data_IF_010257724127
#
_entry.id   IF_010257724127
#
_cell.length_a   1.000
_cell.length_b   1.000
_cell.length_c   1.000
_cell.angle_alpha   90.00
_cell.angle_beta   90.00
_cell.angle_gamma   90.00
#
_symmetry.space_group_name_H-M   'P 1'
#
loop_
_entity.id
_entity.type
_entity.pdbx_description
1 polymer ?
#
# COMPACT_ATOMS: atom_id res chain seq x y z
N UNK A 1 -21.74 4.09 6.12
CA UNK A 1 -22.66 4.52 5.39
C UNK A 1 -21.68 4.89 3.87
N UNK A 2 -22.42 4.07 2.95
CA UNK A 2 -21.77 3.62 1.47
C UNK A 2 -21.10 4.76 1.20
N UNK A 3 -19.88 4.85 0.95
CA UNK A 3 -19.32 6.23 0.11
C UNK A 3 -19.52 6.94 -1.18
N UNK A 4 -20.17 7.87 -0.60
CA UNK A 4 -20.71 8.73 -1.74
C UNK A 4 -19.41 8.73 -3.26
N UNK A 5 -18.64 8.79 -2.92
CA UNK A 5 -17.32 8.81 -3.99
C UNK A 5 -17.27 7.71 -5.07
N UNK A 6 -17.67 6.26 -4.26
CA UNK A 6 -17.91 4.88 -4.64
C UNK A 6 -18.33 4.94 -6.10
N UNK A 7 -19.54 5.96 -6.08
CA UNK A 7 -20.59 5.55 -7.25
C UNK A 7 -19.92 6.71 -8.26
N UNK A 8 -18.87 7.65 -8.07
CA UNK A 8 -17.73 8.12 -9.24
C UNK A 8 -17.02 7.66 -9.70
N UNK A 9 -16.27 6.49 -9.39
CA UNK A 9 -15.80 5.62 -9.56
C UNK A 9 -16.23 3.88 -9.73
N UNK A 10 -17.30 4.07 -10.09
CA UNK A 10 -17.59 3.04 -10.72
C UNK A 10 -17.36 2.69 -12.32
N UNK A 11 -16.74 1.95 -13.10
CA UNK A 11 -16.43 1.43 -14.63
C UNK A 11 -17.83 1.50 -15.23
N UNK A 12 -18.36 0.57 -14.93
CA UNK A 12 -20.18 0.82 -15.47
C UNK A 12 -20.67 1.85 -15.41
N UNK A 13 -20.73 2.73 -14.83
CA UNK A 13 -21.52 3.97 -14.87
C UNK A 13 -20.99 4.78 -15.22
N UNK A 14 -19.56 4.50 -15.34
CA UNK A 14 -18.25 6.08 -16.17
C UNK A 14 -18.44 5.41 -17.72
N UNK A 15 -18.51 4.30 -18.72
CA UNK A 15 -18.41 3.54 -19.59
C UNK A 15 -19.63 4.24 -20.06
N UNK A 16 -20.94 3.82 -19.25
CA UNK A 16 -22.41 4.19 -19.91
C UNK A 16 -22.44 5.40 -20.20
N UNK A 17 -21.87 6.60 -19.16
CA UNK A 17 -21.98 7.96 -19.40
C UNK A 17 -21.02 8.27 -20.75
N UNK A 18 -20.09 7.84 -21.42
CA UNK A 18 -18.84 7.95 -21.95
C UNK A 18 -19.63 7.45 -23.66
N UNK A 19 -20.49 6.59 -23.47
CA UNK A 19 -21.51 6.14 -24.32
C UNK A 19 -22.71 6.62 -24.92
N UNK A 20 -23.17 7.09 -24.03
CA UNK A 20 -24.75 8.13 -24.20
C UNK A 20 -23.96 9.46 -24.47
N UNK A 21 -22.87 10.14 -24.27
CA UNK A 21 -22.17 11.05 -25.35
C UNK A 21 -21.70 11.14 -26.36
N UNK A 22 -21.34 10.16 -26.87
CA UNK A 22 -20.97 9.91 -27.94
C UNK A 22 -19.24 10.25 -28.34
N UNK A 23 -18.76 9.57 -26.27
CA UNK A 23 -17.09 9.85 -26.26
C UNK A 23 -16.42 8.73 -26.34
N UNK A 24 -15.13 9.08 -26.94
CA UNK A 24 -14.67 7.14 -26.94
C UNK A 24 -14.46 6.58 -25.47
N UNK A 25 -14.48 5.12 -25.43
CA UNK A 25 -14.51 4.41 -24.25
C UNK A 25 -13.48 3.96 -24.26
N UNK A 26 -12.45 5.29 -23.16
CA UNK A 26 -11.22 5.04 -22.43
C UNK A 26 -10.97 5.82 -21.41
N UNK A 27 -11.41 5.21 -20.60
CA UNK A 27 -10.77 6.28 -19.42
C UNK A 27 -10.08 5.61 -18.27
N UNK A 28 -9.97 6.21 -16.93
CA UNK A 28 -8.85 5.62 -16.19
C UNK A 28 -9.75 5.54 -14.68
N UNK A 29 -9.82 4.85 -14.03
CA UNK A 29 -10.05 4.65 -12.40
C UNK A 29 -9.37 4.85 -11.88
N UNK A 30 -10.04 4.95 -10.14
CA UNK A 30 -9.33 5.28 -8.99
C UNK A 30 -9.93 4.58 -8.02
N UNK A 31 -9.05 3.20 -7.24
CA UNK A 31 -9.63 2.50 -6.31
C UNK A 31 -8.95 2.86 -5.30
N UNK A 32 -9.38 2.70 -4.08
CA UNK A 32 -9.15 2.44 -2.60
C UNK A 32 -9.08 1.64 -2.13
N UNK A 33 -8.64 0.42 -1.33
CA UNK A 33 -8.85 -0.85 -0.77
C UNK A 33 -10.03 -0.86 0.36
N UNK A 34 -9.74 0.87 1.14
CA UNK A 34 -10.24 0.88 2.04
C UNK A 34 -11.01 2.44 1.83
N UNK A 35 -11.90 2.85 2.19
CA UNK A 35 -12.53 4.25 3.13
C UNK A 35 -12.26 4.96 3.55
N UNK A 36 -11.89 4.23 5.01
CA UNK A 36 -11.49 4.48 6.21
C UNK A 36 -10.83 3.74 7.21
N UNK A 37 -9.50 4.39 7.50
CA UNK A 37 -8.75 3.85 8.16
C UNK A 37 -7.60 4.51 9.73
N UNK A 38 -7.16 3.95 10.05
CA UNK A 38 -5.97 4.87 11.18
C UNK A 38 -5.49 5.68 11.18
N UNK A 39 -5.16 6.62 11.22
CA UNK A 39 -3.47 7.42 10.94
C UNK A 39 -2.41 6.31 10.93
N UNK A 40 -1.89 6.44 10.28
CA UNK A 40 -0.31 5.14 10.12
C UNK A 40 -0.95 3.60 9.58
N UNK A 41 -2.21 3.89 9.03
CA UNK A 41 -2.38 2.27 8.80
C UNK A 41 -2.40 2.49 7.50
N UNK A 42 -1.58 1.19 6.46
CA UNK A 42 -2.05 0.93 5.11
C UNK A 42 -3.33 0.99 4.46
N UNK A 43 -3.01 1.77 3.36
CA UNK A 43 -4.31 1.62 2.12
C UNK A 43 -4.05 1.79 1.05
N UNK A 44 -4.48 0.45 0.02
CA UNK A 44 -4.14 0.18 -1.28
C UNK A 44 -4.47 0.97 -2.36
N UNK A 45 -4.06 2.04 -3.18
CA UNK A 45 -4.68 3.16 -3.76
C UNK A 45 -4.24 2.75 -5.71
N UNK A 46 -4.98 2.01 -6.13
CA UNK A 46 -4.75 1.29 -7.85
C UNK A 46 -5.16 2.24 -8.67
N UNK A 47 -4.92 2.73 -9.47
CA UNK A 47 -5.28 3.65 -11.13
C UNK A 47 -5.34 2.18 -12.05
N UNK A 48 -6.05 2.51 -12.58
CA UNK A 48 -6.51 1.22 -13.92
C UNK A 48 -6.84 1.91 -14.89
N UNK A 49 -6.48 1.82 -16.12
CA UNK A 49 -7.42 2.01 -17.55
C UNK A 49 -8.56 1.30 -17.90
N UNK A 50 -9.26 1.56 -18.57
CA UNK A 50 -10.19 0.39 -19.20
C UNK A 50 -10.08 1.40 -20.77
N UNK A 51 -10.07 0.48 -22.03
CA UNK A 51 -9.99 0.71 -23.44
C UNK A 51 -10.91 0.08 -23.78
N UNK A 52 -11.81 0.16 -24.76
CA UNK A 52 -12.27 -0.65 -25.92
C UNK A 52 -11.94 0.29 -27.38
N UNK A 53 -10.67 1.46 -27.08
CA UNK A 53 -10.84 1.78 -28.71
C UNK A 53 -9.18 1.04 -29.25
N UNK A 54 -9.21 1.55 -30.13
CA UNK A 54 -7.14 1.09 -30.70
C UNK A 54 -6.58 1.88 -30.55
N UNK A 55 -6.17 2.09 -29.01
CA UNK A 55 -4.65 2.69 -28.73
C UNK A 55 -3.41 2.17 -29.40
N UNK A 56 -3.04 3.78 -29.74
CA UNK A 56 -1.40 3.10 -30.13
C UNK A 56 -0.19 3.77 -29.37
N UNK A 57 -0.63 4.51 -28.30
CA UNK A 57 0.11 5.03 -27.45
C UNK A 57 -0.43 5.76 -26.12
N UNK A 58 -0.27 5.22 -25.11
CA UNK A 58 -0.55 5.97 -23.70
C UNK A 58 0.30 6.42 -22.85
N UNK A 59 0.40 7.61 -22.16
CA UNK A 59 1.12 7.95 -21.11
C UNK A 59 0.22 8.75 -19.81
N UNK A 60 1.22 8.60 -18.87
CA UNK A 60 0.81 9.43 -17.67
C UNK A 60 0.94 11.13 -17.90
N UNK A 61 -0.45 11.77 -17.96
CA UNK A 61 -0.04 13.18 -18.46
C UNK A 61 0.30 13.65 -16.78
N UNK A 62 -0.56 13.33 -15.89
CA UNK A 62 -0.40 14.20 -14.79
C UNK A 62 -0.29 13.17 -13.70
N UNK A 63 0.62 13.11 -12.84
CA UNK A 63 0.87 12.56 -11.14
C UNK A 63 -0.72 13.15 -9.98
N UNK A 64 -0.84 12.46 -9.25
CA UNK A 64 -1.90 12.75 -8.32
C UNK A 64 -0.80 13.06 -7.19
N UNK A 65 -1.27 14.11 -6.34
CA UNK A 65 -0.57 14.66 -5.32
C UNK A 65 -0.91 13.59 -4.22
N UNK A 66 -0.50 13.52 -3.09
CA UNK A 66 -0.25 12.40 -2.42
C UNK A 66 0.32 13.03 -1.00
N UNK A 67 0.40 14.19 -0.64
CA UNK A 67 0.99 15.56 0.37
C UNK A 67 0.72 14.59 1.87
N UNK A 68 -0.83 14.25 2.04
CA UNK A 68 -1.31 14.12 3.33
C UNK A 68 -0.84 12.32 3.66
N UNK A 69 -0.07 11.77 2.97
CA UNK A 69 0.47 10.58 2.91
C UNK A 69 1.97 10.10 2.97
N UNK A 70 2.51 9.71 3.77
CA UNK A 70 3.95 8.67 3.34
C UNK A 70 3.11 7.91 2.41
N UNK A 71 4.27 7.52 0.89
CA UNK A 71 3.97 6.86 0.05
C UNK A 71 5.14 5.83 -0.45
N UNK A 72 4.64 4.87 -0.06
CA UNK A 72 5.21 3.53 -1.17
C UNK A 72 4.57 3.08 -2.48
N UNK A 73 5.46 3.00 -3.65
CA UNK A 73 5.19 2.71 -4.80
C UNK A 73 5.45 0.85 -4.78
N UNK A 74 3.81 0.46 -5.29
CA UNK A 74 4.11 -1.38 -5.30
C UNK A 74 4.76 -1.33 -6.84
N UNK A 75 5.16 -2.28 -6.93
CA UNK A 75 5.63 -2.86 -8.16
C UNK A 75 4.53 -3.88 -9.11
N UNK A 76 4.42 -3.23 -10.44
CA UNK A 76 3.18 -3.37 -11.23
C UNK A 76 4.32 -3.80 -12.66
N UNK A 77 5.43 -4.04 -12.33
CA UNK A 77 6.01 -4.79 -13.39
C UNK A 77 5.54 -6.53 -14.07
N UNK A 78 5.24 -6.32 -15.28
CA UNK A 78 4.82 -7.76 -15.71
C UNK A 78 3.03 -8.13 -15.60
N UNK A 79 2.69 -7.25 -15.18
CA UNK A 79 1.09 -7.03 -15.55
C UNK A 79 0.91 -6.86 -16.71
N UNK A 80 0.03 -6.99 -17.31
CA UNK A 80 -0.56 -7.19 -18.60
C UNK A 80 -1.63 -6.36 -19.03
N UNK A 81 -2.77 -5.97 -19.99
CA UNK A 81 -3.45 -6.08 -20.23
C UNK A 81 -4.84 -7.01 -20.29
N UNK A 82 -5.71 -7.10 -19.67
CA UNK A 82 -6.85 -8.08 -19.17
C UNK A 82 -7.78 -7.34 -20.02
N UNK A 83 -8.28 -9.25 -20.72
CA UNK A 83 -9.69 -8.09 -21.61
C UNK A 83 -10.65 -8.75 -20.36
N UNK A 84 -11.76 -7.88 -20.18
CA UNK A 84 -12.74 -7.93 -19.08
C UNK A 84 -13.99 -7.58 -20.14
N UNK A 85 -15.54 -7.84 -19.49
CA UNK A 85 -16.58 -7.35 -20.10
C UNK A 85 -17.11 -6.36 -18.76
N UNK A 86 -17.45 -5.21 -19.11
CA UNK A 86 -17.89 -4.51 -18.39
C UNK A 86 -19.51 -3.68 -19.10
N UNK A 87 -20.66 -3.88 -18.86
CA UNK A 87 -21.95 -3.41 -19.02
C UNK A 87 -21.68 -4.15 -20.62
N UNK A 88 -21.64 -5.60 -21.10
CA UNK A 88 -21.39 -6.30 -22.09
C UNK A 88 -20.39 -5.67 -23.22
N UNK A 89 -19.59 -5.09 -22.95
CA UNK A 89 -18.69 -4.15 -24.03
C UNK A 89 -17.09 -4.63 -23.18
N UNK A 90 -17.00 -5.65 -24.47
CA UNK A 90 -15.15 -5.92 -24.60
C UNK A 90 -14.10 -4.85 -24.26
N UNK A 91 -13.64 -4.90 -23.07
CA UNK A 91 -12.40 -3.47 -22.77
C UNK A 91 -11.25 -4.27 -22.56
N UNK A 92 -10.23 -3.77 -22.94
CA UNK A 92 -8.63 -3.46 -22.27
C UNK A 92 -8.75 -3.13 -20.75
N UNK A 93 -8.40 -3.71 -19.73
CA UNK A 93 -8.19 -3.41 -18.30
C UNK A 93 -6.91 -3.45 -18.04
N UNK A 94 -5.80 -2.67 -17.41
CA UNK A 94 -4.58 -2.61 -17.52
C UNK A 94 -3.99 -1.41 -16.54
N UNK A 95 -3.56 -2.10 -15.39
CA UNK A 95 -3.46 -0.86 -14.03
C UNK A 95 -1.79 -0.47 -14.48
N UNK A 96 -1.91 0.96 -13.98
CA UNK A 96 -0.82 2.02 -14.59
C UNK A 96 -0.12 2.01 -13.26
N UNK A 97 -0.57 1.95 -11.93
CA UNK A 97 0.14 2.79 -11.09
C UNK A 97 -1.06 1.73 -9.85
N UNK A 98 0.07 1.46 -8.68
CA UNK A 98 -0.53 1.05 -7.35
C UNK A 98 0.46 1.26 -6.34
N UNK A 99 -0.45 2.04 -5.43
CA UNK A 99 0.39 2.45 -4.13
C UNK A 99 -0.08 2.08 -2.74
N UNK A 100 1.03 1.42 -1.95
CA UNK A 100 0.46 1.84 -0.42
C UNK A 100 0.30 3.00 0.20
N UNK A 101 -0.63 3.97 0.46
CA UNK A 101 -0.55 5.30 1.63
C UNK A 101 -0.75 4.87 2.98
N UNK A 102 -0.12 5.74 3.32
CA UNK A 102 -0.10 5.95 5.09
C UNK A 102 -0.49 7.45 5.36
N UNK A 103 -1.38 7.38 6.26
CA UNK A 103 -1.81 8.57 6.45
C UNK A 103 -1.29 9.02 7.15
N UNK A 104 -0.83 10.49 7.00
CA UNK A 104 0.24 11.27 7.93
C UNK A 104 -0.56 11.91 9.14
N UNK A 105 -1.44 12.08 9.09
CA UNK A 105 -2.69 13.03 10.03
C UNK A 105 -4.22 12.68 9.97
N UNK A 106 -4.76 12.53 10.88
CA UNK A 106 -6.51 12.57 10.93
C UNK A 106 -7.30 13.58 10.21
N UNK A 107 -8.32 12.97 9.66
CA UNK A 107 -9.50 13.67 8.79
C UNK A 107 -9.70 13.12 7.50
N UNK A 108 -11.14 13.44 7.02
CA UNK A 108 -10.94 13.48 5.18
C UNK A 108 -9.89 13.82 4.22
N UNK A 109 -8.86 12.57 3.97
CA UNK A 109 -7.43 13.51 3.11
C UNK A 109 -8.02 12.67 1.77
N UNK A 110 -7.30 13.65 0.52
CA UNK A 110 -8.12 13.75 -0.54
C UNK A 110 -6.66 12.80 -1.70
N UNK A 111 -7.04 12.09 -2.06
CA UNK A 111 -6.15 11.45 -3.45
C UNK A 111 -6.56 11.98 -4.65
N UNK A 112 -5.76 12.71 -5.38
CA UNK A 112 -6.15 13.78 -6.12
C UNK A 112 -5.85 12.77 -7.40
N UNK A 113 -6.55 13.20 -8.81
CA UNK A 113 -7.22 12.86 -9.51
C UNK A 113 -5.62 12.42 -10.60
N UNK A 114 -5.13 11.28 -11.19
CA UNK A 114 -4.20 10.82 -12.14
C UNK A 114 -4.72 11.09 -13.70
N UNK A 115 -4.29 11.96 -14.30
CA UNK A 115 -4.47 12.62 -15.56
C UNK A 115 -3.75 11.15 -16.00
N UNK A 116 -4.72 10.94 -17.44
CA UNK A 116 -3.87 10.00 -18.67
C UNK A 116 -4.25 10.66 -19.96
N UNK A 117 -2.74 10.54 -21.15
CA UNK A 117 -3.14 11.06 -22.30
C UNK A 117 -3.14 9.59 -22.95
N UNK A 118 -3.82 9.25 -24.74
CA UNK A 118 -3.70 8.79 -25.34
C UNK A 118 -3.80 9.05 -26.40
N UNK A 119 -3.47 8.08 -27.70
CA UNK A 119 -3.50 8.19 -29.14
C UNK A 119 -4.28 7.08 -29.67
N UNK A 120 -5.57 7.39 -30.31
CA UNK A 120 -6.35 6.75 -30.61
C UNK A 120 -6.54 6.66 -31.92
N UNK A 121 -6.59 5.42 -32.71
CA UNK A 121 -6.71 5.57 -34.43
C UNK A 121 -8.51 5.54 -34.22
N UNK A 122 -9.03 6.23 -35.11
CA UNK A 122 -10.00 6.15 -35.16
C UNK A 122 -10.41 5.81 -37.02
N UNK A 123 -10.98 4.80 -37.46
CA UNK A 123 -11.64 4.38 -38.65
C UNK A 123 -12.29 6.04 -39.43
N UNK A 124 -11.52 6.43 -40.90
CA UNK A 124 -12.02 7.68 -41.17
C UNK A 124 -13.29 6.84 -41.87
N UNK A 125 -14.31 7.34 -41.06
CA UNK A 125 -15.90 6.81 -41.84
C UNK A 125 -16.06 6.39 -43.16
N UNK A 126 -17.40 5.77 -43.26
CA UNK A 126 -17.54 5.27 -44.66
C UNK A 126 -18.01 6.25 -46.02
N UNK A 127 -16.99 7.17 -46.22
CA UNK A 127 -17.17 8.03 -47.23
C UNK A 127 -16.51 7.67 -48.72
N UNK A 128 -15.69 6.77 -48.83
CA UNK A 128 -14.60 6.54 -49.64
C UNK A 128 -14.39 5.33 -49.55
N UNK A 129 -14.16 3.87 -50.12
CA UNK A 129 -14.24 2.50 -50.66
C UNK A 129 -12.85 2.79 -50.50
N UNK A 130 -12.09 3.36 -50.87
CA UNK A 130 -10.51 3.44 -51.23
C UNK A 130 -9.87 3.82 -50.14
N UNK A 131 -10.40 4.08 -49.01
CA UNK A 131 -9.71 4.76 -47.33
C UNK A 131 -9.85 3.95 -46.45
N UNK A 132 -10.68 2.79 -46.75
CA UNK A 132 -11.24 1.74 -45.18
C UNK A 132 -9.89 1.58 -44.56
N UNK A 133 -9.00 1.91 -45.09
CA UNK A 133 -7.39 1.70 -44.07
C UNK A 133 -6.85 2.85 -43.84
N UNK A 134 -7.31 4.08 -43.77
CA UNK A 134 -7.02 5.25 -42.95
C UNK A 134 -7.58 5.17 -42.34
N UNK A 135 -6.65 5.94 -40.67
CA UNK A 135 -7.67 5.84 -39.85
C UNK A 135 -6.74 7.53 -39.37
N UNK A 136 -7.49 8.33 -38.59
CA UNK A 136 -6.96 9.76 -38.25
C UNK A 136 -6.08 9.14 -36.75
N UNK A 137 -5.40 9.16 -36.28
CA UNK A 137 -5.05 9.32 -34.68
C UNK A 137 -5.17 11.00 -34.16
N UNK A 138 -6.05 10.64 -32.91
CA UNK A 138 -6.63 11.35 -32.34
C UNK A 138 -6.17 11.40 -30.77
N UNK A 139 -5.62 12.57 -30.01
CA UNK A 139 -5.25 12.29 -28.76
C UNK A 139 -6.44 12.50 -27.54
N UNK A 140 -6.18 11.68 -26.80
CA UNK A 140 -7.35 11.74 -25.55
C UNK A 140 -7.14 12.25 -24.62
N UNK A 141 -7.55 12.85 -23.56
CA UNK A 141 -7.21 13.48 -22.51
C UNK A 141 -8.19 12.17 -21.43
N UNK A 142 -7.92 12.09 -20.18
CA UNK A 142 -8.42 11.60 -19.45
C UNK A 142 -7.95 11.67 -17.92
N UNK A 143 -8.83 11.94 -16.77
CA UNK A 143 -9.18 11.91 -15.79
C UNK A 143 -9.38 10.84 -14.99
N UNK A 144 -8.96 10.53 -13.84
CA UNK A 144 -9.55 9.78 -12.51
C UNK A 144 -10.69 10.64 -11.68
N UNK A 145 -11.59 10.01 -11.65
CA UNK A 145 -12.31 11.11 -10.29
C UNK A 145 -11.13 10.84 -8.91
N UNK A 146 -11.26 11.85 -8.03
CA UNK A 146 -10.54 11.98 -6.50
C UNK A 146 -10.83 10.87 -5.82
N UNK A 147 -10.59 10.72 -4.67
CA UNK A 147 -10.54 9.67 -3.86
C UNK A 147 -10.60 10.14 -2.40
N UNK A 148 -11.58 9.67 -1.54
CA UNK A 148 -11.29 10.41 -0.14
C UNK A 148 -11.55 9.18 1.04
N UNK A 149 -10.57 9.51 1.61
CA UNK A 149 -10.07 8.30 2.92
C UNK A 149 -9.97 9.31 4.00
N UNK A 150 -10.88 8.83 5.12
CA UNK A 150 -11.10 8.79 6.47
C UNK A 150 -9.91 8.46 7.27
N UNK A 151 -9.04 9.34 7.94
CA UNK A 151 -7.99 8.90 8.81
C UNK A 151 -8.65 8.82 10.18
N UNK A 152 -8.74 8.20 10.72
CA UNK A 152 -9.36 8.21 12.35
C UNK A 152 -8.10 7.87 13.25
N UNK A 153 -8.32 8.74 14.07
CA UNK A 153 -6.93 8.70 15.45
C UNK A 153 -7.31 7.61 15.95
N UNK A 154 -5.75 7.04 16.21
CA UNK A 154 -5.66 5.85 17.67
C UNK A 154 -6.60 5.92 18.68
N UNK A 155 -7.29 4.69 18.72
CA UNK A 155 -8.04 5.33 19.77
C UNK A 155 -7.15 4.70 21.21
N UNK A 156 -7.61 5.97 22.81
CA UNK A 156 -6.70 6.50 23.81
C UNK A 156 -6.34 4.75 24.35
N UNK A 157 -4.91 4.87 24.67
CA UNK A 157 -4.53 3.96 25.98
C UNK A 157 -3.13 3.87 25.61
N UNK A 158 -2.36 2.51 25.72
CA UNK A 158 -0.48 2.27 25.69
C UNK A 158 -0.10 3.12 24.04
N UNK A 159 1.08 3.29 23.69
CA UNK A 159 1.28 4.17 22.68
C UNK A 159 1.56 2.24 22.00
N UNK A 160 0.68 2.34 20.62
CA UNK A 160 1.23 1.29 19.92
C UNK A 160 3.10 1.42 18.76
N UNK A 161 3.37 0.55 18.35
CA UNK A 161 4.51 -0.03 17.96
C UNK A 161 3.96 0.24 16.57
N UNK A 162 2.86 0.00 15.73
CA UNK A 162 2.43 0.13 14.80
C UNK A 162 0.70 -0.08 14.50
N UNK A 163 0.07 0.39 13.37
CA UNK A 163 -1.25 -0.30 12.75
C UNK A 163 -1.26 -1.31 11.99
N UNK A 164 -1.44 -2.31 12.04
CA UNK A 164 -1.87 -3.35 10.67
C UNK A 164 -0.91 -4.64 11.43
N UNK A 165 -1.16 -6.09 10.67
CA UNK A 165 -0.20 -6.77 11.20
C UNK A 165 0.77 -6.83 11.32
N UNK A 166 1.70 -7.51 12.23
CA UNK A 166 3.03 -7.34 12.60
C UNK A 166 3.39 -8.70 13.35
N UNK A 167 4.79 -8.97 13.03
CA UNK A 167 5.45 -10.12 13.65
C UNK A 167 6.23 -9.47 14.49
N UNK A 168 7.03 -10.78 15.14
CA UNK A 168 8.56 -10.37 16.14
C UNK A 168 8.81 -11.54 15.78
N UNK A 169 10.37 -11.61 15.60
CA UNK A 169 11.62 -13.04 15.38
C UNK A 169 12.36 -12.16 16.19
N UNK A 170 13.30 -13.31 16.33
CA UNK A 170 14.48 -13.18 17.07
C UNK A 170 15.53 -14.00 16.46
N UNK A 171 16.73 -13.19 16.45
CA UNK A 171 18.15 -14.35 16.16
C UNK A 171 18.95 -13.86 17.02
N UNK A 172 19.42 -15.39 17.65
CA UNK A 172 19.94 -15.16 18.61
C UNK A 172 21.24 -16.19 18.10
N UNK A 173 22.52 -14.96 18.16
CA UNK A 173 23.61 -15.98 17.80
C UNK A 173 24.32 -16.96 18.67
N UNK A 174 24.69 -17.64 18.40
CA UNK A 174 25.64 -18.77 18.90
C UNK A 174 26.61 -17.82 20.15
N UNK A 175 26.75 -17.31 21.36
CA UNK A 175 27.11 -17.15 22.50
C UNK A 175 28.41 -18.20 22.28
N UNK A 176 29.57 -17.23 22.37
CA UNK A 176 31.21 -18.00 22.93
C UNK A 176 31.42 -17.57 24.29
N UNK A 177 31.28 -18.19 25.11
CA UNK A 177 31.72 -17.93 26.77
C UNK A 177 32.24 -16.58 26.82
N UNK A 178 31.39 -15.78 28.03
CA UNK A 178 32.02 -14.86 28.64
C UNK A 178 31.62 -13.72 28.51
N UNK A 179 30.95 -13.11 27.00
CA UNK A 179 30.57 -11.92 27.06
C UNK A 179 28.98 -11.45 26.87
N UNK A 180 28.40 -10.15 26.33
CA UNK A 180 27.46 -9.76 26.28
C UNK A 180 26.45 -10.94 25.23
N UNK A 181 25.27 -11.15 25.80
CA UNK A 181 24.44 -11.72 24.85
C UNK A 181 24.00 -10.66 23.45
N UNK A 182 24.25 -11.31 22.45
CA UNK A 182 23.67 -10.26 20.85
C UNK A 182 22.43 -10.99 20.70
N UNK A 183 21.37 -10.27 20.26
CA UNK A 183 19.87 -10.64 19.85
C UNK A 183 19.64 -9.62 19.13
N UNK A 184 19.26 -10.45 17.91
CA UNK A 184 19.16 -9.31 16.50
C UNK A 184 17.42 -9.66 17.01
N UNK A 185 16.55 -8.64 17.18
CA UNK A 185 15.49 -8.28 17.30
C UNK A 185 14.39 -8.15 16.12
N UNK A 186 13.69 -8.42 15.15
CA UNK A 186 12.73 -8.28 13.92
C UNK A 186 11.72 -7.96 13.81
N UNK A 187 10.91 -6.87 13.67
CA UNK A 187 9.50 -7.07 13.50
C UNK A 187 9.63 -6.36 12.18
N UNK A 188 8.55 -7.51 11.60
CA UNK A 188 7.89 -7.42 10.18
C UNK A 188 6.45 -7.13 10.45
N UNK A 189 5.70 -6.58 8.69
CA UNK A 189 4.77 -6.76 8.83
C UNK A 189 3.98 -5.39 7.77
N UNK A 190 2.98 -5.47 7.16
CA UNK A 190 1.88 -4.37 5.93
C UNK A 190 1.70 -3.80 6.99
N UNK A 191 2.85 -2.93 7.67
CA UNK A 191 2.20 -1.48 8.50
C UNK A 191 3.65 -0.65 8.53
N UNK A 192 3.02 0.93 8.99
CA UNK A 192 4.26 1.83 9.33
C UNK A 192 5.47 1.49 9.84
N UNK A 193 6.68 1.53 10.01
CA UNK A 193 7.46 0.48 11.16
C UNK A 193 8.25 1.69 10.99
N UNK A 194 8.41 2.96 10.31
CA UNK A 194 9.52 4.04 10.20
C UNK A 194 9.56 4.57 11.36
N UNK A 195 8.26 4.43 12.33
CA UNK A 195 8.59 5.22 13.70
C UNK A 195 8.32 4.21 14.61
N UNK A 196 8.57 2.78 14.77
CA UNK A 196 8.27 1.87 15.96
C UNK A 196 9.44 1.95 16.56
N UNK A 197 8.73 2.10 17.67
CA UNK A 197 9.59 1.58 18.93
C UNK A 197 9.96 0.28 18.94
N UNK A 198 11.77 0.37 19.73
CA UNK A 198 12.00 -1.22 20.08
C UNK A 198 11.32 -1.98 21.16
N UNK A 199 11.08 -3.21 20.36
CA UNK A 199 10.26 -4.04 21.27
C UNK A 199 10.48 -4.01 22.73
N UNK A 200 9.80 -4.15 23.61
CA UNK A 200 9.98 -4.24 25.02
C UNK A 200 10.23 -5.80 25.99
N UNK A 201 10.68 -6.17 26.60
CA UNK A 201 11.15 -7.29 27.40
C UNK A 201 9.39 -7.39 28.15
N UNK A 202 8.95 -8.18 28.45
CA UNK A 202 7.62 -8.57 29.02
C UNK A 202 8.07 -8.69 30.69
N UNK A 203 9.48 -8.70 30.72
CA UNK A 203 9.96 -8.91 32.24
C UNK A 203 11.29 -7.98 32.26
N UNK A 204 11.29 -7.83 33.53
CA UNK A 204 12.89 -7.20 33.81
C UNK A 204 14.40 -8.25 33.40
N UNK A 205 14.92 -7.43 32.74
CA UNK A 205 16.25 -8.46 32.34
C UNK A 205 16.94 -8.24 33.73
N UNK A 206 17.79 -9.23 34.48
CA UNK A 206 19.03 -8.78 35.23
C UNK A 206 20.06 -9.01 34.60
N UNK A 207 20.30 -7.33 34.79
CA UNK A 207 21.82 -6.56 34.29
C UNK A 207 21.43 -4.93 33.20
N UNK A 208 22.64 -4.96 32.80
CA UNK A 208 21.63 -3.89 31.38
C UNK A 208 21.52 -4.28 29.98
N UNK A 209 21.00 -3.49 29.45
CA UNK A 209 20.45 -3.57 28.07
C UNK A 209 21.02 -2.72 27.37
N UNK A 210 21.85 -2.83 25.89
CA UNK A 210 21.95 -1.36 25.49
C UNK A 210 21.16 -1.90 23.59
N UNK A 211 20.44 -0.76 22.83
CA UNK A 211 19.57 -1.08 21.98
C UNK A 211 20.27 0.25 21.10
N UNK A 212 20.87 -1.28 20.31
CA UNK A 212 21.11 -0.17 18.43
C UNK A 212 19.87 -0.59 17.57
N UNK A 213 19.70 0.92 16.91
CA UNK A 213 18.78 0.29 15.98
C UNK A 213 19.67 0.07 14.31
N UNK A 214 18.90 -1.19 13.91
CA UNK A 214 19.34 -1.56 12.96
C UNK A 214 18.82 -0.72 11.46
N UNK A 215 18.90 -1.76 10.44
CA UNK A 215 18.06 -1.82 9.01
C UNK A 215 16.45 -1.50 8.96
N UNK A 216 15.70 -0.65 8.46
CA UNK A 216 14.51 -0.67 8.01
C UNK A 216 14.71 -0.99 5.89
N UNK A 217 13.82 -2.04 5.91
CA UNK A 217 13.76 -2.43 4.82
C UNK A 217 12.33 -2.70 4.39
N UNK A 218 11.41 -2.55 2.59
CA UNK A 218 10.50 -2.34 2.24
C UNK A 218 10.32 -3.24 1.11
N UNK A 219 9.43 -4.53 1.44
CA UNK A 219 9.08 -5.15 0.45
C UNK A 219 7.98 -4.57 -0.42
N UNK A 220 7.92 -4.25 -1.99
CA UNK A 220 6.99 -3.50 -2.39
C UNK A 220 6.67 -4.63 -3.71
N UNK A 221 5.50 -5.39 -3.37
CA UNK A 221 4.65 -6.34 -4.09
C UNK A 221 3.31 -5.56 -4.10
N UNK A 222 2.15 -6.78 -3.58
CA UNK A 222 1.16 -6.74 -3.31
C UNK A 222 0.57 -5.50 -2.42
N UNK A 223 1.43 -5.34 -1.63
CA UNK A 223 1.13 -4.36 -0.24
C UNK A 223 2.86 -3.85 -0.13
N UNK A 224 2.75 -2.83 0.68
CA UNK A 224 4.49 -2.51 1.38
C UNK A 224 4.56 -3.32 2.70
N UNK A 225 5.09 -4.73 2.55
CA UNK A 225 5.87 -4.98 3.71
C UNK A 225 7.13 -4.32 4.58
N UNK A 226 6.97 -3.64 5.66
CA UNK A 226 8.22 -3.34 6.33
C UNK A 226 8.76 -4.49 7.12
N UNK A 227 10.09 -3.96 7.43
CA UNK A 227 10.68 -5.04 8.21
C UNK A 227 11.85 -3.65 8.68
N UNK A 228 11.97 -4.23 9.87
CA UNK A 228 12.72 -3.14 10.62
C UNK A 228 13.28 -4.12 12.22
N UNK A 229 14.84 -3.55 11.72
CA UNK A 229 15.73 -4.68 12.77
C UNK A 229 16.34 -3.65 13.86
N UNK A 230 16.31 -4.49 15.23
CA UNK A 230 16.79 -4.02 16.16
C UNK A 230 18.20 -4.72 16.87
N UNK A 231 19.38 -4.36 17.35
CA UNK A 231 20.76 -5.47 18.03
C UNK A 231 20.20 -4.78 19.35
N UNK A 232 19.92 -5.89 20.25
CA UNK A 232 20.04 -6.17 21.55
C UNK A 232 20.97 -6.34 22.08
N UNK A 233 22.20 -6.01 23.06
CA UNK A 233 23.08 -6.23 24.07
C UNK A 233 22.92 -6.56 25.06
N UNK A 234 22.76 -7.54 25.76
CA UNK A 234 22.41 -7.60 27.21
C UNK A 234 23.51 -8.52 27.72
N UNK A 235 23.86 -7.55 28.72
CA UNK A 235 25.10 -7.57 29.95
C UNK A 235 24.34 -8.56 31.33
N UNK A 236 24.25 -9.50 31.40
CA UNK A 236 24.02 -10.27 32.17
C UNK A 236 24.95 -9.95 33.79
N UNK A 237 23.23 -9.66 34.85
CA UNK A 237 24.55 -9.62 36.05
C UNK A 237 25.12 -10.22 36.52
N UNK A 238 24.89 -11.74 36.51
CA UNK A 238 25.01 -13.21 36.65
C UNK A 238 25.88 -13.99 35.66
N UNK A 239 26.85 -14.93 36.47
CA UNK A 239 27.41 -15.63 35.34
C UNK A 239 26.77 -17.12 35.27
N UNK A 240 26.30 -17.57 34.11
CA UNK A 240 25.60 -19.60 34.05
C UNK A 240 24.97 -19.38 32.60
N UNK A 241 23.77 -20.00 32.80
CA UNK A 241 22.78 -20.38 32.03
C UNK A 241 21.88 -18.83 31.75
N UNK A 242 21.94 -17.62 30.55
CA UNK A 242 21.16 -16.96 30.77
C UNK A 242 19.91 -16.91 29.48
N UNK A 243 18.17 -16.96 29.92
CA UNK A 243 17.02 -17.54 29.14
C UNK A 243 16.58 -15.52 29.02
N UNK A 244 16.89 -15.36 27.62
CA UNK A 244 15.90 -14.44 27.23
C UNK A 244 14.50 -14.15 27.47
N UNK A 245 13.97 -13.01 28.20
CA UNK A 245 12.92 -12.86 28.50
C UNK A 245 12.15 -12.82 26.96
N UNK A 246 10.52 -12.78 27.04
CA UNK A 246 9.83 -12.44 25.97
C UNK A 246 10.12 -10.87 25.64
N UNK A 247 10.34 -11.25 24.66
CA UNK A 247 9.78 -9.47 23.81
C UNK A 247 8.59 -9.57 23.45
N UNK A 248 7.82 -7.95 23.78
CA UNK A 248 6.70 -7.80 23.19
C UNK A 248 6.19 -6.13 22.36
N UNK A 249 5.58 -6.33 21.63
CA UNK A 249 5.00 -5.14 21.11
C UNK A 249 3.53 -5.21 20.74
N UNK A 250 2.76 -3.44 21.38
CA UNK A 250 1.52 -3.21 21.07
C UNK A 250 1.19 -3.10 19.16
N UNK A 251 0.34 -3.49 18.57
CA UNK A 251 -0.30 -3.77 17.42
C UNK A 251 -1.77 -2.47 17.57
N UNK A 252 -2.22 -2.44 16.65
CA UNK A 252 -3.10 -1.98 16.82
C UNK A 252 -3.63 -2.91 15.60
N UNK A 253 -4.72 -3.54 15.71
CA UNK A 253 -5.28 -4.37 14.37
C UNK A 253 -6.29 -3.25 13.22
N UNK A 254 -7.11 -3.62 12.07
CA UNK A 254 -7.79 -2.41 11.35
C UNK A 254 -8.86 -2.36 12.00
N UNK A 255 -9.45 -3.50 12.83
CA UNK A 255 -10.23 -3.72 13.61
C UNK A 255 -11.02 -2.26 14.94
N UNK A 256 -9.48 -1.63 15.45
CA UNK A 256 -9.40 -1.00 16.29
C UNK A 256 -8.92 -1.38 17.96
N UNK A 257 -9.02 -2.93 17.26
CA UNK A 257 -8.79 -3.56 18.76
C UNK A 257 -6.97 -3.60 19.01
N UNK A 258 -6.47 -3.69 19.90
CA UNK A 258 -5.01 -3.81 20.43
C UNK A 258 -4.61 -5.20 20.82
N UNK A 259 -3.66 -5.79 19.96
CA UNK A 259 -3.03 -6.95 19.85
C UNK A 259 -1.67 -6.59 20.69
N UNK A 260 -1.18 -7.44 21.67
CA UNK A 260 0.00 -7.81 21.92
C UNK A 260 0.66 -8.98 20.76
N UNK A 261 1.77 -7.96 20.64
CA UNK A 261 2.80 -9.56 19.47
C UNK A 261 3.49 -9.78 20.56
N UNK A 262 3.75 -11.10 20.90
CA UNK A 262 4.96 -11.84 21.31
C UNK A 262 5.41 -12.68 20.42
N UNK A 263 7.28 -12.25 20.78
CA UNK A 263 8.01 -13.23 20.90
C UNK A 263 8.63 -14.01 21.94
N UNK A 264 8.78 -15.57 22.22
CA UNK A 264 9.64 -16.30 23.26
C UNK A 264 10.33 -17.30 22.59
N UNK A 265 11.42 -17.21 23.31
CA UNK A 265 12.65 -18.15 22.99
C UNK A 265 11.52 -19.70 23.35
N UNK A 266 11.76 -20.84 22.40
CA UNK A 266 11.39 -22.15 22.53
C UNK A 266 10.08 -21.97 21.84
N UNK A 267 9.08 -21.31 21.39
CA UNK A 267 7.83 -20.97 20.52
C UNK A 267 7.78 -21.59 19.54
N UNK A 268 7.50 -22.46 18.95
CA UNK A 268 7.01 -22.66 17.66
C UNK A 268 5.86 -21.94 17.61
#
# INVERSE_FOLDING_TARGET
PPDPAAGKNDPIRILHELLATGRDPIFVVAEAGKSSVFIGEQVIVTWTIYNATNVQQHGIAQMPKLADFWVEELDIRGQTAQQVFLGGVAMQKLVIRRVALFPLHTGTLTVDPIGIEAQIMKPLGFGNPFRLFEGSVVDVNRRSSPLSIEARSIPAGPPVAAVGDISLQCETPVQKNGGPVAVDVVMAGAANLRAAPPPSFAQAVEGSVQIAEGALSVQRRDEAVMTRRWRYLIFPATSGMFVIPPLTAEALTQAGGRREVRWQQGGL
#
